data_IF_764897070952
#
_entry.id   IF_764897070952
#
_cell.length_a   1.000
_cell.length_b   1.000
_cell.length_c   1.000
_cell.angle_alpha   90.00
_cell.angle_beta   90.00
_cell.angle_gamma   90.00
#
_symmetry.space_group_name_H-M   'P 1'
#
loop_
_entity.id
_entity.type
_entity.pdbx_description
1 polymer ?
#
# COMPACT_ATOMS: atom_id res chain seq x y z
N UNK A 1 -9.51 15.66 2.17
CA UNK A 1 -11.00 16.15 2.77
C UNK A 1 -11.99 15.20 2.39
N UNK A 2 -12.76 15.01 3.49
CA UNK A 2 -14.28 14.09 3.77
C UNK A 2 -15.54 14.69 2.81
N UNK A 3 -16.56 13.95 2.54
CA UNK A 3 -18.05 14.27 1.89
C UNK A 3 -18.83 13.37 2.71
N UNK A 4 -19.69 13.96 2.90
CA UNK A 4 -20.99 13.28 3.83
C UNK A 4 -21.80 12.13 2.73
N UNK A 5 -22.03 10.89 3.11
CA UNK A 5 -22.65 10.06 2.23
C UNK A 5 -24.15 10.10 1.99
N UNK A 6 -24.23 10.42 3.16
CA UNK A 6 -25.81 10.52 4.05
C UNK A 6 -26.59 11.64 3.14
N UNK A 7 -26.38 12.22 2.10
CA UNK A 7 -27.26 13.39 1.89
C UNK A 7 -27.55 12.86 -0.16
N UNK A 8 -28.81 13.55 -0.37
CA UNK A 8 -29.36 12.96 -1.66
C UNK A 8 -28.61 13.46 -2.70
N UNK A 9 -28.56 12.98 -3.74
CA UNK A 9 -27.55 13.63 -5.11
C UNK A 9 -28.63 14.90 -5.54
N UNK A 10 -27.54 15.56 -5.04
CA UNK A 10 -28.12 17.17 -5.92
C UNK A 10 -27.44 18.11 -4.57
N UNK A 11 -27.60 17.31 -3.56
CA UNK A 11 -27.49 18.32 -2.30
C UNK A 11 -26.07 19.57 -2.42
N UNK A 12 -25.83 20.54 -2.05
CA UNK A 12 -24.72 21.68 -2.17
C UNK A 12 -23.12 20.85 -2.02
N UNK A 13 -22.64 21.84 -2.71
CA UNK A 13 -21.05 21.00 -1.96
C UNK A 13 -21.05 21.75 -1.05
N UNK A 14 -21.09 22.93 -0.30
CA UNK A 14 -21.50 23.30 1.33
C UNK A 14 -21.75 22.36 2.23
N UNK A 15 -22.89 21.58 1.83
CA UNK A 15 -23.63 20.89 2.44
C UNK A 15 -22.88 19.43 2.41
N UNK A 16 -22.40 19.09 1.70
CA UNK A 16 -21.53 17.42 1.76
C UNK A 16 -19.90 17.98 2.16
N UNK A 17 -19.25 19.03 1.80
CA UNK A 17 -18.01 18.70 1.90
C UNK A 17 -17.92 19.00 3.70
N UNK A 18 -16.97 18.03 4.15
CA UNK A 18 -16.28 18.64 5.41
C UNK A 18 -14.71 18.27 5.63
N UNK A 19 -14.51 19.92 5.55
CA UNK A 19 -12.78 20.20 5.74
C UNK A 19 -12.27 19.97 6.85
N UNK A 20 -13.01 20.13 7.98
CA UNK A 20 -13.28 20.20 9.65
C UNK A 20 -14.27 19.25 10.49
N UNK A 21 -13.77 19.23 11.15
CA UNK A 21 -15.04 18.31 11.87
C UNK A 21 -15.21 19.92 13.55
N UNK A 22 -16.15 19.81 13.31
CA UNK A 22 -17.13 20.64 14.76
C UNK A 22 -16.21 22.31 14.17
N UNK A 23 -15.31 22.80 15.04
CA UNK A 23 -14.51 23.98 14.83
C UNK A 23 -13.34 23.97 13.44
N UNK A 24 -13.75 25.41 12.87
CA UNK A 24 -13.04 25.75 12.02
C UNK A 24 -11.20 25.26 11.91
N UNK A 25 -10.68 25.49 12.48
CA UNK A 25 -9.13 24.78 13.27
C UNK A 25 -8.73 23.65 13.37
N UNK A 26 -10.26 22.72 13.22
CA UNK A 26 -9.88 21.26 13.25
C UNK A 26 -10.03 20.35 11.41
N UNK A 27 -9.23 21.21 11.16
CA UNK A 27 -8.67 20.26 10.25
C UNK A 27 -8.81 19.00 9.76
N UNK A 28 -9.66 18.13 8.65
CA UNK A 28 -9.89 16.71 8.83
C UNK A 28 -8.17 16.13 8.45
N UNK A 29 -7.30 16.76 7.93
CA UNK A 29 -5.63 16.48 7.75
C UNK A 29 -5.01 17.51 7.58
N UNK A 30 -5.29 18.10 8.50
CA UNK A 30 -4.22 18.90 8.96
C UNK A 30 -3.71 20.57 8.30
N UNK A 31 -3.14 21.69 9.31
CA UNK A 31 -3.08 22.72 9.12
C UNK A 31 -1.67 23.04 9.67
N UNK A 32 -0.74 22.96 8.36
CA UNK A 32 -0.62 22.56 7.53
C UNK A 32 -0.87 21.57 7.15
N UNK A 33 -1.26 21.27 5.89
CA UNK A 33 -1.67 19.64 5.60
C UNK A 33 -0.71 18.77 5.69
N UNK A 34 -1.13 17.70 6.74
CA UNK A 34 -0.23 16.47 7.07
C UNK A 34 0.29 15.25 5.95
N UNK A 35 1.24 14.92 5.92
CA UNK A 35 1.59 13.54 5.24
C UNK A 35 0.41 12.21 5.36
N UNK A 36 -0.29 12.52 4.61
CA UNK A 36 -1.66 11.17 4.06
C UNK A 36 -0.78 10.24 2.94
N UNK A 37 -0.74 9.08 2.81
CA UNK A 37 -1.14 8.23 1.86
C UNK A 37 -2.56 8.13 1.17
N UNK A 38 -2.93 7.94 0.30
CA UNK A 38 -4.20 7.48 0.22
C UNK A 38 -5.19 6.86 0.78
N UNK A 39 -4.63 5.58 1.24
CA UNK A 39 -5.08 4.84 2.15
C UNK A 39 -5.60 5.46 3.37
N UNK A 40 -4.11 6.45 4.08
CA UNK A 40 -4.28 6.91 4.86
C UNK A 40 -5.62 8.14 5.10
N UNK A 41 -5.84 8.75 3.93
CA UNK A 41 -6.92 9.74 4.02
C UNK A 41 -8.55 9.09 3.88
N UNK A 42 -8.16 7.65 3.40
CA UNK A 42 -9.53 7.02 3.06
C UNK A 42 -9.77 6.32 5.12
N UNK A 43 -9.17 6.41 5.55
CA UNK A 43 -9.13 5.62 6.90
C UNK A 43 -9.72 6.71 7.75
N UNK A 44 -8.37 8.24 7.26
CA UNK A 44 -8.99 9.18 8.19
C UNK A 44 -10.81 9.57 7.99
N UNK A 45 -11.15 9.73 6.97
CA UNK A 45 -12.74 9.91 6.57
C UNK A 45 -12.92 8.58 7.60
N UNK A 46 -13.29 7.75 7.37
CA UNK A 46 -13.74 6.94 8.09
C UNK A 46 -13.97 7.16 9.72
N UNK A 47 -12.67 6.77 10.29
CA UNK A 47 -12.42 6.98 11.82
C UNK A 47 -13.05 8.32 12.15
N UNK A 48 -13.46 9.49 11.30
CA UNK A 48 -13.92 10.70 11.64
C UNK A 48 -15.84 10.77 11.18
N UNK A 49 -16.09 9.68 10.49
CA UNK A 49 -17.54 9.19 10.21
C UNK A 49 -17.73 8.68 11.17
N UNK A 50 -19.46 9.27 11.55
CA UNK A 50 -20.56 8.85 12.89
C UNK A 50 -21.19 8.40 12.13
N UNK A 51 -21.96 7.61 12.82
CA UNK A 51 -23.69 7.41 12.40
C UNK A 51 -24.64 8.42 11.70
N UNK A 52 -24.60 10.02 12.82
CA UNK A 52 -25.16 11.05 12.53
C UNK A 52 -24.55 11.78 11.27
N UNK A 53 -23.47 11.65 10.87
CA UNK A 53 -22.48 12.18 9.73
C UNK A 53 -21.58 11.18 9.37
N UNK A 54 -21.68 10.32 8.35
CA UNK A 54 -20.98 9.73 7.73
C UNK A 54 -20.50 9.38 6.52
N UNK A 55 -18.80 9.72 6.83
CA UNK A 55 -18.07 10.42 5.88
C UNK A 55 -17.24 9.52 5.25
N UNK A 56 -16.86 10.12 3.57
CA UNK A 56 -16.02 9.19 2.67
C UNK A 56 -15.13 10.39 2.30
N UNK A 57 -14.19 9.71 1.04
CA UNK A 57 -13.84 10.70 0.12
C UNK A 57 -14.66 11.10 -0.46
N UNK A 58 -14.42 12.55 -0.69
CA UNK A 58 -14.99 13.11 -1.61
C UNK A 58 -14.97 13.11 -3.26
N UNK A 59 -15.59 12.99 -4.11
CA UNK A 59 -16.06 12.83 -5.55
C UNK A 59 -16.14 14.26 -6.40
N UNK A 60 -16.08 15.73 -5.56
CA UNK A 60 -15.96 17.11 -6.06
C UNK A 60 -15.25 17.29 -5.43
N UNK A 61 -14.03 18.80 -5.79
CA UNK A 61 -13.49 20.00 -5.05
C UNK A 61 -14.15 20.63 -4.74
N UNK A 62 -14.02 20.53 -3.14
CA UNK A 62 -14.16 21.18 -1.87
C UNK A 62 -13.96 22.45 -1.87
N UNK A 63 -13.75 22.98 -3.08
CA UNK A 63 -13.22 24.78 -3.02
C UNK A 63 -13.19 25.71 -2.18
N UNK A 64 -12.78 26.64 -1.28
CA UNK A 64 -13.32 27.72 -1.31
C UNK A 64 -14.10 27.25 0.69
N UNK A 65 -13.90 26.58 1.04
CA UNK A 65 -14.49 25.88 2.36
C UNK A 65 -13.32 25.83 3.48
N UNK A 66 -12.42 26.92 3.66
CA UNK A 66 -11.38 26.26 4.49
C UNK A 66 -10.07 25.46 4.45
N UNK A 67 -10.07 25.39 5.44
CA UNK A 67 -8.37 25.07 5.68
C UNK A 67 -6.89 24.91 4.96
N UNK A 68 -7.14 25.86 4.47
CA UNK A 68 -6.25 26.45 3.18
C UNK A 68 -5.49 25.49 2.03
N UNK A 69 -6.51 24.03 1.91
CA UNK A 69 -6.30 23.09 1.12
C UNK A 69 -6.39 23.34 -1.06
N UNK A 70 -7.12 24.67 -0.54
CA UNK A 70 -6.98 25.27 -2.18
C UNK A 70 -5.82 25.60 -2.69
N UNK A 71 -4.37 25.19 -1.87
CA UNK A 71 -2.96 25.69 -2.38
C UNK A 71 -2.59 24.12 -2.41
N UNK A 72 -3.17 22.77 -2.34
CA UNK A 72 -2.45 21.59 -2.53
C UNK A 72 -3.35 20.70 -2.92
N UNK A 73 -2.52 19.55 -4.05
CA UNK A 73 -3.46 18.53 -4.43
C UNK A 73 -4.32 18.13 -3.21
N UNK A 74 -5.40 17.36 -3.56
CA UNK A 74 -6.15 16.81 -2.60
C UNK A 74 -6.72 15.63 -3.19
N UNK A 75 -6.95 14.21 -2.27
CA UNK A 75 -7.43 13.17 -2.60
C UNK A 75 -8.81 13.04 -3.35
N UNK A 76 -9.23 12.50 -4.22
CA UNK A 76 -10.43 12.30 -4.27
C UNK A 76 -10.82 10.70 -4.75
N UNK A 77 -12.35 10.51 -4.49
CA UNK A 77 -13.15 9.12 -5.17
C UNK A 77 -13.37 9.52 -6.59
N UNK A 78 -13.64 10.51 -6.98
CA UNK A 78 -13.65 10.89 -8.72
C UNK A 78 -13.19 9.72 -8.95
N UNK A 79 -14.12 9.38 -10.35
CA UNK A 79 -13.19 8.02 -10.69
C UNK A 79 -12.52 8.71 -11.84
N UNK A 80 -11.16 8.37 -12.59
CA UNK A 80 -11.46 9.49 -13.85
C UNK A 80 -12.04 8.76 -15.30
N UNK A 81 -11.97 9.15 -16.50
CA UNK A 81 -12.10 8.98 -17.34
C UNK A 81 -11.89 8.31 -18.66
N UNK A 82 -12.50 7.44 -18.69
CA UNK A 82 -11.47 6.40 -20.12
C UNK A 82 -12.31 7.05 -21.11
N UNK A 83 -11.20 6.53 -22.22
CA UNK A 83 -11.77 6.95 -23.70
C UNK A 83 -12.70 6.32 -24.30
N UNK A 84 -13.40 6.90 -25.35
CA UNK A 84 -14.29 5.91 -25.79
C UNK A 84 -13.96 5.38 -27.02
N UNK A 85 -13.73 3.81 -27.24
CA UNK A 85 -13.90 3.24 -28.66
C UNK A 85 -13.97 1.59 -28.17
N UNK A 86 -14.61 1.03 -28.20
CA UNK A 86 -14.85 -0.35 -28.72
C UNK A 86 -16.29 -0.52 -29.11
N UNK A 87 -16.92 -1.48 -29.91
CA UNK A 87 -18.24 -1.38 -29.79
C UNK A 87 -19.15 -2.59 -29.03
N UNK A 88 -20.43 -2.33 -29.35
CA UNK A 88 -21.14 -3.84 -28.03
C UNK A 88 -21.51 -4.92 -28.54
N UNK A 89 -20.20 -5.76 -28.14
CA UNK A 89 -20.93 -7.08 -28.50
C UNK A 89 -22.48 -7.88 -27.74
N UNK A 90 -23.07 -7.42 -28.29
CA UNK A 90 -24.61 -8.26 -27.59
C UNK A 90 -24.71 -9.75 -26.65
N UNK A 91 -24.79 -10.00 -25.67
CA UNK A 91 -24.99 -11.14 -25.18
C UNK A 91 -26.02 -10.84 -23.83
N UNK A 92 -26.51 -11.60 -23.47
CA UNK A 92 -27.82 -11.87 -22.67
C UNK A 92 -27.74 -11.76 -21.47
N UNK A 93 -28.59 -10.59 -20.88
CA UNK A 93 -28.82 -10.78 -19.30
C UNK A 93 -29.13 -12.32 -18.81
N UNK A 94 -28.05 -11.74 -17.58
CA UNK A 94 -27.49 -12.91 -16.31
C UNK A 94 -27.24 -11.98 -15.59
N UNK A 95 -28.32 -12.55 -14.11
CA UNK A 95 -28.07 -12.33 -12.86
C UNK A 95 -27.98 -11.52 -12.10
N UNK A 96 -28.51 -11.19 -10.67
CA UNK A 96 -27.79 -9.95 -9.95
C UNK A 96 -26.52 -10.50 -9.39
N UNK A 97 -25.65 -9.24 -9.60
CA UNK A 97 -23.99 -9.34 -9.61
C UNK A 97 -24.05 -10.01 -7.67
N UNK A 98 -23.18 -11.09 -7.65
CA UNK A 98 -22.42 -11.43 -6.17
C UNK A 98 -21.56 -10.28 -5.39
N UNK A 99 -22.39 -10.08 -4.42
CA UNK A 99 -21.28 -8.83 -3.67
C UNK A 99 -20.12 -8.88 -4.03
N UNK A 100 -19.50 -7.83 -4.33
CA UNK A 100 -17.76 -7.88 -4.79
C UNK A 100 -17.15 -8.30 -3.64
N UNK A 101 -15.97 -9.52 -4.18
CA UNK A 101 -15.30 -9.96 -3.15
C UNK A 101 -14.08 -8.71 -2.29
N UNK A 102 -14.12 -8.78 -1.23
CA UNK A 102 -13.90 -7.52 -0.07
C UNK A 102 -12.28 -7.12 -0.99
N UNK A 103 -11.87 -6.33 -1.13
CA UNK A 103 -10.88 -5.42 -1.37
C UNK A 103 -9.77 -5.98 -0.35
N UNK A 104 -8.57 -7.14 -0.41
CA UNK A 104 -7.60 -7.13 0.76
C UNK A 104 -7.12 -5.27 1.21
N UNK A 105 -6.49 -5.73 2.27
CA UNK A 105 -5.72 -4.64 2.69
C UNK A 105 -4.58 -3.88 2.09
N UNK A 106 -3.93 -2.45 1.95
CA UNK A 106 -3.02 -2.34 1.36
C UNK A 106 -1.79 -2.77 2.09
N UNK A 107 -0.20 -3.75 1.17
CA UNK A 107 -0.10 -4.39 2.61
C UNK A 107 -0.59 -5.56 3.03
N UNK A 108 -1.19 -6.53 2.33
CA UNK A 108 -2.05 -7.39 2.77
C UNK A 108 -0.66 -8.62 2.81
N UNK A 109 -1.06 -9.95 3.58
CA UNK A 109 0.10 -10.61 3.48
C UNK A 109 0.36 -11.20 2.13
N UNK A 110 1.30 -11.24 1.36
CA UNK A 110 1.64 -12.07 0.47
C UNK A 110 0.94 -13.50 -0.28
N UNK A 111 0.55 -13.61 -0.77
CA UNK A 111 0.13 -15.41 -1.48
C UNK A 111 0.41 -16.51 -1.22
N UNK A 112 1.78 -16.59 -0.72
CA UNK A 112 2.87 -17.48 -0.54
C UNK A 112 2.96 -17.47 1.28
N UNK A 113 1.99 -16.50 1.89
CA UNK A 113 2.01 -16.31 3.22
C UNK A 113 3.92 -15.22 4.16
N UNK A 114 3.66 -15.52 5.16
CA UNK A 114 4.36 -14.60 5.75
C UNK A 114 5.23 -15.46 7.14
N UNK A 115 6.31 -15.96 7.83
CA UNK A 115 6.47 -16.33 8.73
C UNK A 115 6.80 -14.92 9.65
N UNK A 116 6.25 -15.41 10.69
CA UNK A 116 6.46 -15.12 12.05
C UNK A 116 7.67 -15.93 13.04
N UNK A 117 8.27 -14.79 12.81
CA UNK A 117 10.17 -15.66 13.94
C UNK A 117 10.09 -15.25 15.27
N UNK A 118 10.95 -16.44 15.80
CA UNK A 118 11.33 -16.11 17.25
C UNK A 118 11.95 -15.03 17.17
N UNK A 119 11.77 -13.45 18.19
CA UNK A 119 12.81 -12.20 18.37
C UNK A 119 14.30 -12.89 18.53
N UNK A 120 14.76 -14.06 19.37
CA UNK A 120 16.01 -14.47 19.34
C UNK A 120 16.96 -15.14 18.10
N UNK A 121 16.36 -16.62 18.00
CA UNK A 121 16.20 -17.45 17.26
C UNK A 121 16.41 -17.40 15.66
N UNK A 122 15.30 -16.81 15.71
CA UNK A 122 14.88 -16.82 13.82
C UNK A 122 14.04 -17.74 13.52
N UNK A 123 13.36 -18.72 14.36
CA UNK A 123 12.92 -19.58 13.83
C UNK A 123 11.10 -19.57 13.60
N UNK A 124 10.93 -20.21 13.07
CA UNK A 124 9.64 -19.62 12.31
C UNK A 124 8.74 -20.46 13.71
N UNK A 125 7.64 -19.52 14.07
CA UNK A 125 7.11 -19.94 15.23
C UNK A 125 5.39 -19.56 14.91
N UNK A 126 5.24 -19.27 14.05
CA UNK A 126 3.92 -19.44 13.30
C UNK A 126 4.02 -18.68 11.36
N UNK A 127 3.12 -19.21 11.01
CA UNK A 127 2.88 -18.70 9.33
C UNK A 127 1.75 -18.01 9.18
N UNK A 128 1.54 -16.93 8.45
CA UNK A 128 0.48 -15.88 8.44
C UNK A 128 0.02 -16.20 6.66
N UNK A 129 -1.29 -16.68 6.44
CA UNK A 129 -1.67 -17.05 5.48
C UNK A 129 -2.39 -15.95 5.06
N UNK A 130 -2.43 -15.52 3.45
CA UNK A 130 -3.13 -14.33 2.94
C UNK A 130 -4.45 -14.50 2.77
N UNK A 131 -5.41 -13.48 3.26
CA UNK A 131 -6.74 -13.95 3.60
C UNK A 131 -7.42 -14.23 4.97
N UNK A 132 -6.47 -15.15 5.75
CA UNK A 132 -6.89 -15.75 6.59
C UNK A 132 -6.19 -15.17 8.17
N UNK A 133 -5.03 -14.51 8.12
CA UNK A 133 -4.38 -14.10 9.32
C UNK A 133 -3.75 -12.32 9.11
N UNK A 134 -4.89 -11.84 8.39
CA UNK A 134 -4.31 -10.12 8.16
C UNK A 134 -4.86 -9.56 9.34
N UNK A 135 -5.63 -9.86 10.10
CA UNK A 135 -5.91 -9.33 11.26
C UNK A 135 -4.54 -9.82 12.74
N UNK A 136 -4.50 -10.92 12.52
CA UNK A 136 -3.49 -11.83 13.01
C UNK A 136 -2.14 -10.74 14.07
N UNK A 137 -2.11 -10.63 15.54
CA UNK A 137 -1.39 -9.81 16.17
C UNK A 137 -0.75 -10.19 17.04
N UNK A 138 -0.93 -11.82 17.32
CA UNK A 138 -0.51 -12.37 18.56
C UNK A 138 0.34 -13.72 17.68
N UNK A 139 1.00 -14.44 17.94
CA UNK A 139 1.93 -15.56 17.71
C UNK A 139 2.32 -16.33 19.18
N UNK A 140 2.55 -17.53 19.16
CA UNK A 140 2.67 -18.13 20.26
C UNK A 140 4.16 -17.93 20.43
N UNK A 141 4.95 -17.70 21.33
CA UNK A 141 6.16 -18.28 21.33
C UNK A 141 7.00 -19.13 22.73
N UNK A 142 7.17 -19.99 22.65
CA UNK A 142 6.86 -21.53 23.81
C UNK A 142 5.56 -22.08 24.18
N UNK A 143 4.77 -21.73 25.48
CA UNK A 143 3.69 -22.30 25.26
C UNK A 143 2.68 -21.18 25.46
N UNK A 144 3.32 -19.97 25.29
CA UNK A 144 2.18 -18.50 25.39
C UNK A 144 2.30 -17.63 24.17
N UNK A 145 0.79 -17.47 23.98
CA UNK A 145 1.05 -16.39 22.73
C UNK A 145 1.33 -15.17 23.31
N UNK A 146 2.28 -14.17 22.68
CA UNK A 146 2.58 -12.82 22.50
C UNK A 146 2.35 -12.15 21.50
N UNK A 147 1.99 -10.56 21.70
CA UNK A 147 2.22 -9.71 20.81
C UNK A 147 3.51 -9.77 19.57
N UNK A 148 3.32 -9.64 18.84
CA UNK A 148 4.19 -9.62 17.56
C UNK A 148 4.79 -8.07 17.26
N UNK A 149 5.73 -8.46 17.83
CA UNK A 149 6.81 -6.88 17.49
C UNK A 149 6.92 -6.49 15.99
N UNK A 150 6.88 -5.47 15.57
CA UNK A 150 7.80 -5.18 14.45
C UNK A 150 8.69 -4.42 14.48
N UNK A 151 9.66 -4.71 13.52
CA UNK A 151 10.97 -4.38 13.13
C UNK A 151 11.17 -4.11 11.60
N UNK A 152 12.36 -3.45 11.57
CA UNK A 152 12.46 -2.65 10.34
C UNK A 152 13.60 -3.22 10.11
N UNK A 153 14.56 -3.70 8.29
CA UNK A 153 15.77 -3.81 8.18
C UNK A 153 15.94 -2.12 6.80
N UNK A 154 16.94 -1.91 7.12
CA UNK A 154 17.68 -1.00 6.07
C UNK A 154 17.16 -2.23 4.57
N UNK A 155 17.02 -1.38 3.58
CA UNK A 155 16.85 -1.98 2.26
C UNK A 155 18.21 -1.45 0.94
N UNK A 156 18.48 -0.27 1.42
CA UNK A 156 19.92 0.17 0.49
C UNK A 156 21.20 -0.82 0.55
N UNK A 157 21.13 -1.16 1.65
CA UNK A 157 22.69 -2.11 1.95
C UNK A 157 22.71 -3.54 0.88
N UNK A 158 24.04 -4.04 0.54
CA UNK A 158 24.59 -4.71 -0.36
C UNK A 158 24.05 -6.20 0.53
N UNK A 159 23.57 -7.35 -0.16
CA UNK A 159 23.55 -8.42 -0.06
C UNK A 159 25.06 -8.83 0.82
N UNK A 160 24.55 -9.27 2.15
CA UNK A 160 25.68 -9.84 3.41
C UNK A 160 26.12 -8.98 3.79
N UNK A 161 25.27 -7.66 4.11
CA UNK A 161 26.08 -6.69 5.31
C UNK A 161 25.10 -7.15 6.70
N UNK A 162 25.77 -6.77 7.50
CA UNK A 162 26.35 -7.26 8.91
C UNK A 162 24.26 -7.09 9.08
N UNK A 163 23.76 -8.11 10.39
CA UNK A 163 22.49 -8.10 10.87
C UNK A 163 22.45 -6.22 11.46
N UNK A 164 24.04 -6.36 12.19
CA UNK A 164 24.06 -4.67 12.79
C UNK A 164 23.79 -3.69 12.17
N UNK A 165 24.45 -3.60 11.15
CA UNK A 165 23.97 -2.52 9.66
C UNK A 165 22.70 -2.33 9.59
N UNK A 166 22.00 -3.63 9.08
CA UNK A 166 20.82 -3.53 8.68
C UNK A 166 19.92 -3.74 9.30
N UNK A 167 19.39 -4.16 10.48
CA UNK A 167 18.33 -4.13 11.39
C UNK A 167 18.45 -2.68 11.91
N UNK A 168 16.80 -2.05 12.44
CA UNK A 168 16.63 -1.54 12.76
C UNK A 168 15.25 -1.70 13.78
N UNK A 169 15.42 -1.83 14.85
CA UNK A 169 14.68 -2.22 16.05
C UNK A 169 13.94 -0.86 16.65
N UNK A 170 15.07 0.04 16.98
CA UNK A 170 14.59 1.36 17.15
C UNK A 170 15.12 2.54 15.60
N UNK A 171 14.61 3.35 15.78
CA UNK A 171 15.15 4.63 15.39
C UNK A 171 15.91 5.75 15.83
N UNK A 172 16.86 6.58 16.08
CA UNK A 172 17.60 7.39 16.66
C UNK A 172 18.35 6.57 17.80
N UNK A 173 17.26 7.47 18.94
CA UNK A 173 17.64 6.64 20.55
C UNK A 173 17.02 5.49 20.58
N UNK A 174 17.63 4.58 21.29
CA UNK A 174 17.06 2.94 21.88
C UNK A 174 15.73 2.29 22.45
N UNK A 175 14.78 3.77 23.41
CA UNK A 175 13.96 4.12 23.54
C UNK A 175 12.94 4.04 22.13
N UNK A 176 13.18 4.66 21.20
CA UNK A 176 12.39 4.94 20.33
C UNK A 176 11.85 3.52 19.37
N UNK A 177 11.92 2.51 19.99
CA UNK A 177 11.23 1.05 19.39
C UNK A 177 9.99 0.99 18.17
N UNK A 178 10.39 0.77 17.44
CA UNK A 178 9.69 0.55 16.22
C UNK A 178 8.32 0.28 16.13
N UNK A 179 7.83 -1.00 17.18
CA UNK A 179 6.89 -1.37 16.90
C UNK A 179 6.39 -0.98 19.10
N UNK A 180 7.12 -0.54 19.17
CA UNK A 180 6.98 0.10 21.02
C UNK A 180 7.67 -0.73 22.25
N UNK A 181 7.30 -0.03 23.09
CA UNK A 181 8.28 -1.17 23.75
C UNK A 181 7.43 -1.18 25.49
N UNK A 182 6.75 -2.02 25.69
CA UNK A 182 6.43 -3.72 25.11
C UNK A 182 5.62 -2.93 24.17
N UNK A 183 5.28 -4.30 22.98
CA UNK A 183 5.55 -4.24 21.43
C UNK A 183 3.86 -3.75 21.32
N UNK A 184 3.37 -2.93 20.74
CA UNK A 184 2.38 -2.37 20.22
C UNK A 184 1.11 -3.37 19.19
N UNK A 185 0.55 -3.59 19.37
CA UNK A 185 -0.42 -4.75 18.72
C UNK A 185 -0.30 -4.23 16.97
N UNK A 186 -0.11 -4.46 16.03
CA UNK A 186 0.07 -4.22 14.67
C UNK A 186 -0.53 -5.73 13.87
N UNK A 187 -1.56 -5.19 12.87
CA UNK A 187 -1.41 -6.51 11.93
C UNK A 187 -0.11 -6.63 10.99
N UNK A 188 0.27 -7.55 9.90
CA UNK A 188 0.91 -7.42 8.92
C UNK A 188 0.81 -6.38 8.39
N UNK A 189 -0.10 -5.97 7.38
CA UNK A 189 -0.37 -4.61 7.09
C UNK A 189 0.01 -3.45 8.10
N UNK A 190 -0.50 -3.67 9.21
CA UNK A 190 0.54 -2.47 10.03
C UNK A 190 1.93 -2.36 10.13
N UNK A 191 2.13 -3.36 10.30
CA UNK A 191 3.66 -3.60 10.58
C UNK A 191 4.57 -3.29 9.21
N UNK A 192 4.03 -3.57 7.84
CA UNK A 192 4.92 -3.08 6.76
C UNK A 192 4.54 -1.55 6.50
N UNK A 193 3.72 -1.15 6.62
CA UNK A 193 3.07 0.29 6.97
C UNK A 193 3.97 1.10 7.84
N UNK A 194 4.22 0.70 9.45
CA UNK A 194 4.67 1.41 10.11
C UNK A 194 6.53 1.41 9.99
N UNK A 195 6.88 0.68 9.05
CA UNK A 195 8.21 0.39 8.52
C UNK A 195 8.61 1.60 7.41
N UNK A 196 7.41 1.43 6.50
CA UNK A 196 7.50 2.66 5.40
C UNK A 196 7.15 3.76 5.84
N UNK A 197 6.46 3.83 7.07
CA UNK A 197 6.20 5.67 7.91
C UNK A 197 7.62 6.05 8.12
N UNK A 198 8.53 5.35 9.04
CA UNK A 198 9.69 5.44 9.38
C UNK A 198 11.18 5.45 8.47
N UNK A 199 10.66 5.23 7.03
CA UNK A 199 11.69 5.04 5.71
C UNK A 199 11.77 6.63 5.23
N UNK A 200 12.99 6.97 5.05
CA UNK A 200 13.33 7.70 4.80
C UNK A 200 14.33 7.90 3.31
N UNK A 201 14.97 8.40 2.36
CA UNK A 201 15.76 8.48 1.76
C UNK A 201 17.07 8.08 2.05
N UNK A 202 17.65 8.42 3.10
CA UNK A 202 18.66 8.04 3.64
C UNK A 202 18.45 6.77 4.79
N UNK A 203 17.61 6.31 4.47
CA UNK A 203 17.42 5.26 5.55
C UNK A 203 16.11 4.28 5.10
N UNK A 204 16.19 3.97 3.91
CA UNK A 204 15.03 2.98 2.94
C UNK A 204 14.86 1.64 3.95
N UNK A 205 13.49 1.72 4.90
CA UNK A 205 13.11 0.58 5.66
C UNK A 205 11.93 -0.31 4.89
N UNK A 206 11.82 -1.79 5.27
CA UNK A 206 10.98 -2.62 5.09
C UNK A 206 11.00 -3.40 6.18
N UNK A 207 10.06 -4.59 6.37
CA UNK A 207 10.19 -6.06 7.09
C UNK A 207 11.14 -6.41 6.88
N UNK A 208 12.26 -7.08 8.11
CA UNK A 208 13.19 -7.87 7.87
C UNK A 208 12.88 -8.95 7.53
N UNK A 209 13.76 -9.67 6.88
CA UNK A 209 14.13 -11.36 6.65
C UNK A 209 14.73 -12.18 7.40
N UNK A 210 15.06 -11.35 8.44
CA UNK A 210 15.92 -12.31 9.80
C UNK A 210 15.03 -11.50 11.30
N UNK A 211 15.47 -12.49 12.54
CA UNK A 211 14.99 -11.72 13.98
C UNK A 211 15.68 -10.43 13.99
N UNK A 212 16.92 -10.00 14.08
CA UNK A 212 17.44 -9.30 14.49
C UNK A 212 17.96 -9.25 16.02
N UNK A 213 17.92 -10.58 16.49
CA UNK A 213 17.97 -10.83 17.67
C UNK A 213 19.63 -9.79 18.16
N UNK A 214 19.35 -9.67 20.05
CA UNK A 214 20.69 -8.93 20.53
C UNK A 214 20.27 -7.41 20.34
N UNK A 215 19.43 -7.27 19.19
CA UNK A 215 19.77 -5.28 18.82
C UNK A 215 18.96 -4.81 19.47
N UNK A 216 18.71 -4.96 20.85
CA UNK A 216 17.17 -3.76 21.93
C UNK A 216 16.02 -4.33 21.55
N UNK A 217 15.70 -3.20 22.35
CA UNK A 217 13.46 -3.04 22.29
C UNK A 217 13.42 -4.26 23.27
N UNK A 218 14.61 -5.21 23.65
CA UNK A 218 13.42 -6.40 24.84
C UNK A 218 12.59 -7.48 23.81
N UNK A 219 12.80 -7.33 22.54
CA UNK A 219 11.84 -7.68 20.99
C UNK A 219 12.49 -9.76 21.42
N UNK A 220 13.52 -10.07 21.43
CA UNK A 220 14.67 -11.13 21.91
C UNK A 220 12.98 -11.98 22.39
N UNK A 221 12.38 -11.60 23.38
CA UNK A 221 11.34 -12.28 24.27
C UNK A 221 10.24 -12.34 23.49
N UNK A 222 9.85 -12.14 22.39
CA UNK A 222 8.79 -11.53 21.76
C UNK A 222 8.98 -12.51 20.03
N UNK A 223 7.62 -13.08 19.57
CA UNK A 223 8.04 -12.97 17.90
C UNK A 223 7.41 -12.05 17.26
N UNK A 224 8.43 -11.69 16.35
CA UNK A 224 8.24 -10.85 15.14
C UNK A 224 8.08 -10.47 13.51
N UNK A 225 7.66 -9.80 12.94
CA UNK A 225 6.86 -10.07 11.88
C UNK A 225 7.94 -10.62 10.84
N UNK A 226 8.05 -10.77 9.89
CA UNK A 226 9.29 -11.13 8.96
C UNK A 226 8.45 -10.64 7.39
N UNK A 227 9.39 -10.59 6.41
CA UNK A 227 9.44 -11.11 4.84
C UNK A 227 9.13 -12.00 4.33
N UNK A 228 10.21 -12.99 5.16
CA UNK A 228 10.24 -14.37 4.80
C UNK A 228 9.00 -15.07 4.43
N UNK A 229 8.99 -15.79 3.34
CA UNK A 229 7.74 -16.47 2.73
C UNK A 229 7.84 -17.64 3.74
N UNK A 230 6.22 -18.31 3.83
CA UNK A 230 6.20 -19.73 4.72
C UNK A 230 6.60 -20.68 3.85
N UNK A 231 6.70 -21.94 4.33
CA UNK A 231 7.21 -22.86 3.36
C UNK A 231 6.40 -23.33 3.55
N UNK A 232 6.25 -23.62 1.85
CA UNK A 232 5.49 -24.50 1.18
C UNK A 232 5.13 -25.88 1.80
N UNK A 233 4.09 -26.12 2.37
CA UNK A 233 3.82 -27.87 3.33
C UNK A 233 3.81 -28.55 1.45
N UNK A 234 4.49 -29.99 1.89
CA UNK A 234 4.37 -30.95 0.43
C UNK A 234 3.08 -31.19 0.44
N UNK A 235 1.95 -31.11 1.69
CA UNK A 235 0.84 -31.93 1.77
C UNK A 235 -0.38 -31.49 0.84
N UNK A 236 -0.74 -31.59 -0.01
CA UNK A 236 -1.85 -31.96 -1.28
C UNK A 236 -1.76 -33.00 -1.80
N UNK A 237 -2.42 -34.07 -2.56
CA UNK A 237 -2.27 -35.26 -3.06
C UNK A 237 -3.06 -34.45 -4.34
N UNK A 238 -2.23 -34.71 -5.48
CA UNK A 238 -2.76 -34.26 -6.79
C UNK A 238 -4.35 -34.89 -6.91
N UNK A 239 -5.12 -34.52 -6.74
CA UNK A 239 -6.47 -34.88 -7.35
C UNK A 239 -6.10 -35.60 -8.87
N UNK A 240 -6.13 -36.81 -8.83
CA UNK A 240 -6.24 -37.74 -10.31
C UNK A 240 -7.66 -37.13 -11.01
N UNK A 241 -7.47 -36.20 -12.11
CA UNK A 241 -8.65 -36.29 -12.88
C UNK A 241 -8.24 -36.41 -14.15
N UNK A 242 -8.78 -36.97 -15.09
CA UNK A 242 -8.20 -37.92 -16.14
C UNK A 242 -7.71 -36.73 -17.48
N UNK A 243 -6.14 -37.35 -18.16
CA UNK A 243 -5.46 -36.66 -19.21
C UNK A 243 -6.21 -36.54 -19.81
N UNK A 244 -6.66 -34.75 -19.95
CA UNK A 244 -7.19 -34.37 -21.37
C UNK A 244 -6.13 -33.86 -22.15
N UNK A 245 -6.18 -33.56 -23.39
CA UNK A 245 -4.45 -33.00 -24.13
C UNK A 245 -3.94 -31.91 -23.75
N UNK A 246 -2.70 -31.72 -24.39
CA UNK A 246 -2.05 -30.65 -23.65
C UNK A 246 -2.93 -28.86 -23.66
N UNK A 247 -3.07 -28.41 -23.08
CA UNK A 247 -3.49 -26.94 -23.40
C UNK A 247 -2.02 -26.22 -23.45
N UNK A 248 -1.57 -25.32 -24.86
CA UNK A 248 -1.05 -24.33 -25.20
C UNK A 248 -0.03 -23.95 -24.43
N UNK A 249 1.26 -23.36 -24.52
CA UNK A 249 1.26 -22.68 -22.89
C UNK A 249 0.73 -21.50 -22.85
N UNK A 250 1.08 -21.06 -21.74
CA UNK A 250 0.55 -19.86 -21.45
C UNK A 250 1.02 -18.71 -21.82
N UNK A 251 0.73 -17.48 -22.08
CA UNK A 251 1.31 -16.22 -22.57
C UNK A 251 2.01 -15.78 -21.34
N UNK A 252 3.88 -15.59 -21.82
CA UNK A 252 4.10 -15.31 -20.54
C UNK A 252 3.93 -13.66 -20.16
N UNK A 253 3.61 -13.65 -18.50
CA UNK A 253 3.01 -12.58 -17.73
C UNK A 253 4.17 -11.67 -17.87
N UNK A 254 4.64 -10.65 -18.64
CA UNK A 254 5.99 -9.64 -17.95
C UNK A 254 5.58 -9.51 -16.62
N UNK A 255 6.84 -9.05 -16.02
CA UNK A 255 7.26 -8.24 -14.80
C UNK A 255 6.57 -7.10 -14.74
N UNK A 256 5.68 -6.76 -13.82
CA UNK A 256 5.40 -5.70 -13.52
C UNK A 256 5.50 -4.10 -13.67
N UNK A 257 6.57 -4.14 -13.99
CA UNK A 257 7.66 -2.86 -14.04
C UNK A 257 8.33 -2.51 -15.05
N UNK A 258 8.42 -3.62 -15.98
CA UNK A 258 9.15 -3.11 -17.54
C UNK A 258 8.30 -2.16 -18.55
N UNK A 259 8.81 -1.34 -19.12
CA UNK A 259 8.40 -0.36 -20.05
C UNK A 259 7.51 -1.44 -21.23
N UNK A 260 6.13 -1.23 -21.23
CA UNK A 260 5.71 -2.56 -22.11
C UNK A 260 5.84 -2.18 -23.55
N UNK A 261 5.91 -3.19 -24.20
CA UNK A 261 7.22 -3.67 -25.49
C UNK A 261 6.32 -2.53 -26.92
N UNK A 262 5.50 -2.22 -26.50
CA UNK A 262 5.35 -1.02 -27.68
C UNK A 262 5.83 0.33 -27.05
N UNK A 263 6.76 0.52 -26.24
CA UNK A 263 6.94 1.90 -25.62
C UNK A 263 6.50 2.68 -24.67
N UNK A 264 6.63 3.48 -23.96
CA UNK A 264 5.71 4.83 -23.38
C UNK A 264 6.38 6.06 -23.95
N UNK A 265 5.29 7.07 -24.14
CA UNK A 265 5.63 8.22 -24.54
C UNK A 265 5.92 9.25 -23.79
N UNK A 266 7.12 9.71 -23.26
CA UNK A 266 6.83 11.28 -22.28
C UNK A 266 6.55 12.42 -22.99
N UNK A 267 5.59 13.35 -22.27
CA UNK A 267 4.72 14.63 -22.89
C UNK A 267 4.85 15.64 -22.05
N UNK A 268 4.83 16.91 -22.74
CA UNK A 268 5.08 18.29 -22.05
C UNK A 268 4.11 18.13 -21.20
N UNK A 269 3.72 18.73 -20.31
CA UNK A 269 2.22 18.88 -18.61
C UNK A 269 2.09 19.89 -19.13
N UNK A 270 2.12 20.79 -20.48
CA UNK A 270 1.59 22.33 -20.60
C UNK A 270 0.93 21.63 -21.65
N UNK A 271 1.66 21.17 -23.10
CA UNK A 271 0.90 21.22 -24.49
C UNK A 271 0.67 20.37 -24.69
N UNK A 272 0.62 18.56 -23.76
CA UNK A 272 0.82 17.28 -24.22
C UNK A 272 1.38 16.88 -25.24
N UNK A 273 2.27 17.18 -25.84
CA UNK A 273 3.55 17.01 -27.00
C UNK A 273 4.00 16.31 -26.79
N UNK A 274 4.50 14.93 -27.31
CA UNK A 274 5.55 14.17 -26.93
C UNK A 274 6.74 15.02 -26.93
N UNK A 275 8.14 14.87 -26.15
CA UNK A 275 8.82 15.18 -26.04
C UNK A 275 10.53 13.79 -25.98
N UNK A 276 9.43 12.88 -25.68
CA UNK A 276 10.75 11.55 -26.12
C UNK A 276 10.23 10.02 -25.86
N UNK A 277 10.24 8.74 -26.13
CA UNK A 277 9.26 7.99 -26.14
C UNK A 277 10.92 6.85 -25.77
N UNK A 278 9.99 6.02 -24.82
CA UNK A 278 10.89 5.40 -23.82
C UNK A 278 10.93 3.73 -24.90
N UNK A 279 12.03 3.10 -24.69
CA UNK A 279 11.60 1.69 -25.05
C UNK A 279 12.09 0.60 -23.94
N UNK A 280 11.45 -0.94 -24.40
CA UNK A 280 11.20 -1.63 -23.68
C UNK A 280 12.49 -2.28 -24.03
N UNK A 281 13.41 -2.73 -22.66
CA UNK A 281 14.54 -3.52 -22.28
C UNK A 281 15.99 -1.89 -22.27
N UNK A 282 15.57 -1.11 -22.82
CA UNK A 282 16.58 -0.27 -22.90
C UNK A 282 16.32 0.93 -22.15
N UNK A 283 15.34 1.26 -22.05
CA UNK A 283 14.99 2.92 -21.17
C UNK A 283 14.40 2.41 -19.86
N UNK A 284 14.10 1.34 -19.17
CA UNK A 284 14.34 1.06 -17.97
C UNK A 284 14.08 1.98 -16.61
N UNK A 285 15.19 2.35 -16.70
CA UNK A 285 16.11 3.25 -15.66
C UNK A 285 15.75 4.81 -16.15
N UNK A 286 15.40 5.27 -17.07
CA UNK A 286 15.20 6.44 -17.78
C UNK A 286 14.38 7.63 -16.51
N UNK A 287 14.64 8.77 -16.04
CA UNK A 287 14.34 9.39 -15.10
C UNK A 287 14.33 10.93 -15.53
N UNK A 288 15.23 11.28 -16.93
CA UNK A 288 15.05 12.60 -17.56
C UNK A 288 14.94 12.60 -19.17
N UNK A 289 13.55 13.33 -19.27
CA UNK A 289 13.48 13.99 -20.57
C UNK A 289 13.51 15.38 -21.23
N UNK A 290 14.47 15.51 -22.03
CA UNK A 290 14.64 16.92 -22.60
C UNK A 290 13.46 17.74 -22.95
N UNK A 291 13.19 18.73 -22.02
CA UNK A 291 12.06 19.81 -22.69
C UNK A 291 12.66 21.43 -23.07
N UNK A 292 13.03 21.42 -24.35
CA UNK A 292 13.74 22.38 -24.99
C UNK A 292 14.97 22.16 -25.16
N UNK A 293 15.87 22.72 -24.62
CA UNK A 293 17.44 22.47 -24.39
C UNK A 293 18.21 21.99 -23.08
N UNK A 294 16.89 21.37 -22.03
CA UNK A 294 17.26 21.02 -20.71
C UNK A 294 16.66 19.87 -20.34
N UNK A 295 17.60 19.00 -20.13
CA UNK A 295 16.77 17.58 -19.80
C UNK A 295 15.96 17.75 -18.03
N UNK A 296 14.99 17.44 -17.74
CA UNK A 296 14.25 17.73 -16.66
C UNK A 296 13.75 16.44 -16.47
N UNK A 297 13.01 16.17 -14.89
CA UNK A 297 13.08 14.97 -14.38
C UNK A 297 11.62 14.81 -14.73
N UNK A 298 11.24 13.52 -15.14
CA UNK A 298 10.01 12.77 -16.00
C UNK A 298 9.03 12.98 -14.50
N UNK A 299 8.12 13.36 -14.34
CA UNK A 299 7.14 13.52 -13.43
C UNK A 299 5.78 12.21 -13.88
N UNK A 300 5.27 11.75 -12.81
CA UNK A 300 4.34 10.81 -12.94
C UNK A 300 3.13 11.18 -13.01
N UNK A 301 2.03 10.81 -13.93
CA UNK A 301 0.36 11.16 -14.25
C UNK A 301 -0.30 10.06 -13.95
N UNK A 302 -1.36 9.30 -13.35
CA UNK A 302 -2.08 9.14 -13.21
C UNK A 302 -3.86 8.90 -13.92
N UNK A 303 -4.32 8.24 -14.70
CA UNK A 303 -5.51 7.86 -15.01
C UNK A 303 -5.91 6.86 -14.66
N UNK A 304 -7.56 6.82 -14.37
CA UNK A 304 -8.59 5.59 -14.31
C UNK A 304 -8.90 5.10 -15.06
N UNK A 305 -9.20 3.94 -15.28
CA UNK A 305 -9.69 2.52 -16.15
C UNK A 305 -10.99 2.96 -16.24
N UNK A 306 -11.63 3.06 -15.63
CA UNK A 306 -13.10 2.79 -15.63
C UNK A 306 -14.14 4.32 -15.75
N UNK A 307 -15.30 4.16 -17.42
CA UNK A 307 -15.95 5.04 -17.73
C UNK A 307 -17.58 4.09 -17.46
#
# INVERSE_FOLDING_TARGET
QCCRTDLPQGASEKDKCRRYIGASDNCVGGKPPDAYTYSGAVARCLELSTEALPLALCDVACGGLGCGYNSFPVYSSKPCAVSPSSPPSSLPLSEPPSPPPAIPPPHAIPPAGVQVLDGWTAKEVACLRHGQDENTTKAPIGNTPKTIAVQCCRTDLPQGASEKDKCRRYIGASDNCVGGKPPDAYTYSGAVARCLELSTEALPLALCDVACGGLGCGYNSFPVYSSKPCAVSPSSPPSSLPLSEPPSPPPAIPPPHAIPPAGVQVLDGWTAKEVACLRHGQDENTTKAPIGNTPKTIAVQCCRTDL
#
